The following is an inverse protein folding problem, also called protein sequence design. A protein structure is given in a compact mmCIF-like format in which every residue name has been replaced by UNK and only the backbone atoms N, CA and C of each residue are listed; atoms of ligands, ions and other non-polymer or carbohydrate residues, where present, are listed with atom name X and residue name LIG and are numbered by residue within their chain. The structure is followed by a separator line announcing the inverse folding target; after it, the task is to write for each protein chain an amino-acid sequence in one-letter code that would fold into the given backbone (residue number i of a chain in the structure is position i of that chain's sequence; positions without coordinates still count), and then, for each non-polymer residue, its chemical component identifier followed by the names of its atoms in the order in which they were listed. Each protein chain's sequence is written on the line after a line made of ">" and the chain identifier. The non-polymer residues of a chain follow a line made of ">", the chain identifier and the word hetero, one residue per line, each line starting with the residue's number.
data_IF_154672918019
#
_entry.id   IF_154672918019
#
_cell.length_a   1.000
_cell.length_b   1.000
_cell.length_c   1.000
_cell.angle_alpha   90.00
_cell.angle_beta   90.00
_cell.angle_gamma   90.00
#
_symmetry.space_group_name_H-M   'P 1'
#
loop_
_entity.id
_entity.type
_entity.pdbx_description
1 polymer ?
#
# COMPACT_ATOMS: atom_id res chain seq x y z
N UNK A 1 23.55 -2.74 -19.04
CA UNK A 1 23.01 -2.90 -17.49
C UNK A 1 23.40 -4.52 -17.10
N UNK A 2 23.14 -4.43 -16.19
CA UNK A 2 23.39 -5.57 -15.71
C UNK A 2 22.22 -6.00 -15.38
N UNK A 3 21.87 -7.84 -15.41
CA UNK A 3 20.41 -8.12 -15.63
C UNK A 3 20.32 -8.74 -14.04
N UNK A 4 19.40 -8.66 -13.69
CA UNK A 4 18.77 -9.64 -12.89
C UNK A 4 19.35 -10.95 -12.11
N UNK A 5 19.06 -11.49 -13.57
CA UNK A 5 19.73 -13.25 -13.62
C UNK A 5 21.16 -13.45 -13.35
N UNK A 6 22.08 -12.59 -13.87
CA UNK A 6 23.48 -12.37 -13.82
C UNK A 6 23.78 -12.20 -12.28
N UNK A 7 23.24 -11.48 -11.84
CA UNK A 7 24.02 -11.45 -9.73
C UNK A 7 22.93 -10.35 -9.73
N UNK A 8 21.86 -11.01 -8.56
CA UNK A 8 20.82 -10.72 -8.41
C UNK A 8 20.87 -9.58 -7.42
N UNK A 9 22.40 -10.11 -6.10
CA UNK A 9 22.14 -8.94 -5.08
C UNK A 9 22.75 -7.83 -5.68
N UNK A 10 23.82 -7.80 -6.62
CA UNK A 10 24.32 -6.59 -6.84
C UNK A 10 23.82 -5.92 -8.12
N UNK A 11 23.06 -6.49 -8.59
CA UNK A 11 21.65 -5.43 -9.52
C UNK A 11 20.56 -4.92 -8.19
N UNK A 12 20.26 -5.95 -7.01
CA UNK A 12 19.29 -5.50 -6.26
C UNK A 12 20.36 -3.78 -5.30
N UNK A 13 21.84 -4.03 -5.46
CA UNK A 13 22.19 -3.02 -4.70
C UNK A 13 22.46 -1.89 -5.68
N UNK A 14 22.70 -1.88 -6.92
CA UNK A 14 22.62 -0.88 -7.44
C UNK A 14 21.41 -0.35 -7.80
N UNK A 15 20.00 -0.90 -8.04
CA UNK A 15 18.84 -0.67 -8.42
C UNK A 15 18.88 0.29 -6.50
N UNK A 16 19.47 -0.04 -5.59
CA UNK A 16 18.90 0.90 -4.40
C UNK A 16 19.67 2.04 -4.28
N UNK A 17 20.96 1.89 -4.93
CA UNK A 17 21.98 3.27 -4.57
C UNK A 17 21.41 3.95 -5.82
N UNK A 18 20.64 3.92 -6.78
CA UNK A 18 19.99 4.48 -8.00
C UNK A 18 18.57 5.28 -8.09
N UNK A 19 18.38 5.15 -6.07
CA UNK A 19 17.15 5.91 -6.21
C UNK A 19 17.04 7.25 -6.20
N UNK A 20 18.06 7.70 -6.10
CA UNK A 20 18.15 9.42 -5.64
C UNK A 20 18.49 9.79 -6.83
N UNK A 21 18.24 9.17 -8.18
CA UNK A 21 18.19 9.44 -9.66
C UNK A 21 17.04 9.13 -10.17
N UNK A 22 15.95 10.24 -10.59
CA UNK A 22 14.84 9.23 -11.09
C UNK A 22 15.21 8.80 -12.56
N UNK A 23 15.70 9.48 -13.15
CA UNK A 23 16.53 8.94 -14.74
C UNK A 23 17.52 7.95 -14.40
N UNK A 24 18.12 7.53 -13.85
CA UNK A 24 19.13 6.83 -13.95
C UNK A 24 18.24 5.16 -13.52
N UNK A 25 17.00 5.19 -12.79
CA UNK A 25 16.54 4.53 -11.62
C UNK A 25 15.20 3.85 -13.26
N UNK A 26 15.01 5.03 -13.59
CA UNK A 26 14.14 4.52 -14.93
C UNK A 26 14.26 3.36 -16.07
N UNK A 27 15.84 3.54 -15.95
CA UNK A 27 16.46 2.11 -16.78
C UNK A 27 16.04 0.73 -16.02
N UNK A 28 15.86 0.55 -14.80
CA UNK A 28 15.28 -0.38 -14.10
C UNK A 28 14.27 -0.76 -13.99
N UNK A 29 13.02 0.28 -14.27
CA UNK A 29 11.64 -0.04 -14.47
C UNK A 29 11.53 -1.40 -15.27
N UNK A 30 11.80 -1.60 -16.82
CA UNK A 30 11.25 -2.71 -17.60
C UNK A 30 11.63 -4.31 -16.84
N UNK A 31 12.44 -3.83 -15.91
CA UNK A 31 12.90 -5.26 -15.53
C UNK A 31 12.19 -5.57 -13.98
N UNK A 32 12.20 -4.38 -13.35
CA UNK A 32 11.30 -4.56 -12.06
C UNK A 32 9.77 -4.55 -12.56
N UNK A 33 9.10 -4.51 -13.60
CA UNK A 33 8.15 -4.35 -14.11
C UNK A 33 7.97 -6.39 -14.61
N UNK A 34 8.97 -6.72 -15.30
CA UNK A 34 9.22 -8.16 -15.99
C UNK A 34 9.19 -9.04 -14.56
N UNK A 35 9.96 -9.00 -13.77
CA UNK A 35 9.77 -9.61 -12.30
C UNK A 35 8.75 -9.41 -11.67
N UNK A 36 8.13 -8.42 -11.80
CA UNK A 36 6.82 -8.74 -11.11
C UNK A 36 5.65 -9.20 -11.66
N UNK A 37 5.18 -9.30 -13.20
CA UNK A 37 4.86 -10.12 -14.28
C UNK A 37 4.67 -11.45 -13.99
N UNK A 38 5.92 -11.43 -13.66
CA UNK A 38 6.28 -13.03 -13.71
C UNK A 38 5.49 -13.92 -12.29
N UNK A 39 5.98 -12.86 -10.96
CA UNK A 39 4.95 -13.19 -10.19
C UNK A 39 3.57 -13.34 -10.41
N UNK A 40 2.91 -12.34 -10.64
CA UNK A 40 1.84 -11.95 -11.31
C UNK A 40 0.80 -13.44 -12.01
N UNK A 41 1.54 -13.81 -12.49
CA UNK A 41 1.29 -15.11 -13.58
C UNK A 41 1.60 -16.24 -13.66
N UNK A 42 3.04 -16.56 -12.29
CA UNK A 42 3.67 -17.61 -12.06
C UNK A 42 3.13 -17.87 -10.50
N UNK A 43 3.21 -17.33 -9.64
CA UNK A 43 3.08 -16.74 -8.46
C UNK A 43 4.97 -16.99 -8.31
N UNK A 44 5.90 -17.01 -9.08
CA UNK A 44 7.33 -17.36 -8.99
C UNK A 44 7.79 -15.95 -9.32
N UNK A 45 9.54 -15.97 -8.85
CA UNK A 45 10.29 -15.53 -9.99
C UNK A 45 11.14 -16.19 -11.15
N UNK A 46 11.52 -16.26 -12.48
CA UNK A 46 12.17 -16.62 -13.16
C UNK A 46 13.37 -17.30 -12.75
N UNK A 47 14.09 -18.36 -12.93
CA UNK A 47 14.78 -19.18 -12.84
C UNK A 47 15.60 -18.03 -13.48
N UNK A 48 17.19 -18.04 -12.31
CA UNK A 48 17.10 -18.81 -11.41
C UNK A 48 16.85 -17.56 -10.24
N UNK A 49 15.95 -17.20 -10.15
CA UNK A 49 15.64 -15.88 -8.97
C UNK A 49 14.24 -16.29 -8.08
N UNK A 50 14.29 -17.55 -8.07
CA UNK A 50 13.14 -17.64 -7.44
C UNK A 50 12.87 -17.73 -6.15
N UNK A 51 14.80 -17.87 -5.20
CA UNK A 51 14.55 -17.87 -3.97
C UNK A 51 14.69 -16.89 -3.60
N UNK A 52 14.87 -15.73 -4.21
CA UNK A 52 14.57 -14.01 -4.40
C UNK A 52 13.39 -13.66 -4.00
N UNK A 53 12.65 -14.28 -3.96
CA UNK A 53 10.75 -13.73 -4.07
C UNK A 53 10.66 -13.01 -3.38
N UNK A 54 10.77 -13.49 -2.15
CA UNK A 54 10.18 -12.33 -0.95
C UNK A 54 11.39 -11.66 -0.28
N UNK A 55 12.55 -11.70 -0.75
CA UNK A 55 13.67 -10.24 -0.82
C UNK A 55 13.05 -9.48 -1.64
N UNK A 56 12.79 -9.68 -2.89
CA UNK A 56 12.39 -9.02 -4.06
C UNK A 56 11.68 -8.05 -3.07
N UNK A 57 10.22 -8.68 -2.94
CA UNK A 57 9.25 -7.90 -2.47
C UNK A 57 9.57 -6.82 -1.34
N UNK A 58 9.94 -7.49 -0.19
CA UNK A 58 10.58 -7.19 0.79
C UNK A 58 11.27 -5.77 0.76
N UNK A 59 12.06 -5.71 0.03
CA UNK A 59 13.02 -4.81 -0.61
C UNK A 59 12.52 -3.37 -1.62
N UNK A 60 11.49 -3.94 -2.34
CA UNK A 60 10.67 -3.07 -3.27
C UNK A 60 9.74 -1.78 -2.30
N UNK A 61 9.31 -2.58 -1.33
CA UNK A 61 8.43 -1.45 0.17
C UNK A 61 9.72 -1.05 0.51
N UNK A 62 10.56 -1.36 1.32
CA UNK A 62 11.69 -0.65 2.18
C UNK A 62 12.52 0.28 1.78
N UNK A 63 13.07 0.20 0.58
CA UNK A 63 14.29 0.50 -0.08
C UNK A 63 14.47 1.47 -0.85
N UNK A 64 12.96 0.80 -1.79
CA UNK A 64 12.89 2.01 -3.21
C UNK A 64 11.47 2.11 -2.43
N UNK A 65 10.81 2.06 -2.31
CA UNK A 65 9.19 2.67 -2.44
C UNK A 65 9.53 4.33 -1.27
N UNK A 66 9.56 3.67 -0.32
CA UNK A 66 10.51 4.79 1.13
C UNK A 66 11.12 5.83 0.59
N UNK A 67 12.22 5.72 -0.38
CA UNK A 67 13.09 6.62 -0.91
C UNK A 67 12.34 7.70 -1.71
N UNK A 68 11.65 7.32 -2.44
CA UNK A 68 10.88 8.03 -3.39
C UNK A 68 9.62 8.94 -2.44
N UNK A 69 9.02 8.18 -1.67
CA UNK A 69 7.91 8.92 -1.17
C UNK A 69 8.72 10.35 -0.13
N UNK A 70 10.21 10.09 0.12
CA UNK A 70 10.85 11.05 0.53
C UNK A 70 11.79 12.01 -0.41
N UNK A 71 11.30 11.95 -1.95
CA UNK A 71 11.91 12.72 -3.06
C UNK A 71 11.10 14.44 -2.44
N UNK A 72 12.16 15.41 -2.67
CA UNK A 72 11.49 16.94 -2.99
C UNK A 72 11.31 17.05 -4.00
N UNK A 73 10.81 18.18 -4.31
CA UNK A 73 10.54 19.02 -5.78
C UNK A 73 11.20 17.96 -6.61
N UNK A 74 10.69 17.49 -8.08
CA UNK A 74 10.87 16.66 -8.92
C UNK A 74 10.69 17.86 -10.32
N UNK A 75 11.50 18.09 -11.40
CA UNK A 75 10.61 18.05 -12.56
C UNK A 75 9.44 17.55 -13.01
N UNK A 76 8.45 18.02 -13.63
CA UNK A 76 7.29 17.06 -14.45
C UNK A 76 7.18 15.37 -14.76
N UNK A 77 8.47 15.59 -15.64
CA UNK A 77 8.76 14.50 -16.43
C UNK A 77 9.21 13.42 -15.46
N UNK A 78 10.34 13.85 -14.76
CA UNK A 78 10.35 12.69 -13.61
C UNK A 78 9.37 12.15 -12.66
N UNK A 79 8.20 13.14 -11.96
CA UNK A 79 7.56 13.07 -11.64
C UNK A 79 6.07 11.94 -12.85
N UNK A 80 6.61 12.20 -13.96
CA UNK A 80 5.66 11.10 -14.44
C UNK A 80 6.03 10.08 -15.11
N UNK A 81 7.59 9.85 -14.93
CA UNK A 81 8.19 8.39 -14.69
C UNK A 81 7.66 7.39 -13.63
N UNK A 82 8.27 8.52 -12.26
CA UNK A 82 7.75 7.71 -10.83
C UNK A 82 6.04 7.44 -11.05
N UNK A 83 5.65 8.02 -11.37
CA UNK A 83 4.05 7.75 -11.35
C UNK A 83 3.46 6.98 -12.26
N UNK A 84 4.33 6.87 -13.60
CA UNK A 84 4.12 5.28 -14.23
C UNK A 84 4.68 4.12 -13.17
N UNK A 85 5.67 4.08 -12.53
CA UNK A 85 6.03 2.99 -11.98
C UNK A 85 5.50 2.38 -10.48
N UNK A 86 5.13 3.70 -9.77
CA UNK A 86 4.11 3.85 -8.86
C UNK A 86 2.45 3.01 -9.61
N UNK A 87 2.19 2.98 -11.00
CA UNK A 87 0.64 2.37 -11.19
C UNK A 87 1.44 0.81 -11.14
N UNK A 88 2.91 0.13 -11.84
CA UNK A 88 3.22 -1.33 -11.63
C UNK A 88 2.56 -1.50 -10.66
N UNK A 89 3.37 -0.93 -9.25
CA UNK A 89 3.01 -1.58 -7.85
C UNK A 89 1.43 -1.40 -7.49
N UNK A 90 0.95 -0.32 -7.86
CA UNK A 90 -0.47 -0.87 -7.40
C UNK A 90 -1.39 -1.92 -8.17
N UNK A 91 -0.91 -2.04 -9.32
CA UNK A 91 -0.82 -3.21 -10.18
C UNK A 91 -0.39 -4.83 -9.49
N UNK A 92 0.73 -4.38 -9.59
CA UNK A 92 0.78 -5.68 -8.51
C UNK A 92 0.45 -6.01 -7.19
N UNK A 93 -0.09 -4.91 -6.47
CA UNK A 93 -0.76 -5.02 -5.30
C UNK A 93 -1.93 -5.88 -5.10
N UNK A 94 -2.62 -5.73 -6.22
CA UNK A 94 -3.86 -6.47 -6.79
C UNK A 94 -3.67 -7.99 -6.38
N UNK A 95 -2.27 -7.87 -6.60
CA UNK A 95 -2.00 -9.95 -6.89
C UNK A 95 -2.16 -10.31 -5.50
N UNK A 96 -1.76 -9.54 -4.72
CA UNK A 96 -1.73 -9.64 -3.19
C UNK A 96 -2.90 -10.31 -2.70
N UNK A 97 -3.95 -9.59 -3.41
CA UNK A 97 -5.52 -10.72 -3.06
C UNK A 97 -5.75 -12.00 -3.24
N UNK A 98 -5.38 -12.13 -4.46
CA UNK A 98 -5.40 -14.01 -5.10
C UNK A 98 -4.70 -14.55 -4.07
N UNK A 99 -3.09 -14.24 -4.21
CA UNK A 99 -2.17 -14.90 -3.39
C UNK A 99 -2.12 -14.79 -1.95
N UNK A 100 -2.65 -14.21 -0.94
CA UNK A 100 -2.96 -13.74 0.60
C UNK A 100 -1.67 -13.02 0.84
N UNK A 101 -1.25 -12.32 0.14
CA UNK A 101 -0.02 -11.64 0.51
C UNK A 101 0.21 -10.44 0.85
N UNK A 102 0.28 -10.38 2.19
CA UNK A 102 -0.12 -9.02 3.40
C UNK A 102 0.73 -8.32 2.74
N UNK A 103 2.38 -8.20 2.58
CA UNK A 103 3.57 -7.67 2.17
C UNK A 103 2.85 -6.87 0.32
N UNK A 104 2.09 -7.71 0.34
CA UNK A 104 1.82 -6.96 -1.26
C UNK A 104 0.64 -6.44 -1.38
N UNK A 105 -0.21 -6.59 -0.25
CA UNK A 105 -1.37 -5.70 -0.19
C UNK A 105 -1.31 -4.21 -0.02
N UNK A 106 -0.11 -4.51 1.40
CA UNK A 106 1.03 -3.35 2.04
C UNK A 106 1.31 -2.26 1.08
N UNK A 107 1.68 -2.44 0.00
CA UNK A 107 2.26 -1.90 -1.27
C UNK A 107 1.38 -0.45 -1.35
N UNK A 108 -0.01 -0.86 -2.03
CA UNK A 108 -0.66 -0.28 -2.31
C UNK A 108 -1.46 0.86 -1.25
N UNK A 109 -1.86 0.26 0.47
CA UNK A 109 -1.87 0.57 1.06
C UNK A 109 -0.41 2.16 1.68
N UNK A 110 0.39 1.54 1.51
CA UNK A 110 1.86 3.05 2.26
C UNK A 110 1.29 4.03 0.34
N UNK A 111 0.94 3.98 -0.58
CA UNK A 111 0.88 4.89 -1.66
C UNK A 111 -0.08 5.69 -1.50
N UNK A 112 -1.19 5.47 -0.98
CA UNK A 112 -2.45 6.09 -0.70
C UNK A 112 -3.11 6.84 0.92
N UNK A 113 -2.33 5.83 1.72
CA UNK A 113 -2.54 6.25 2.74
C UNK A 113 -2.15 7.12 3.67
N UNK A 114 -1.23 7.96 3.19
CA UNK A 114 -0.28 8.94 3.77
C UNK A 114 -0.12 10.55 3.11
N UNK A 115 -0.63 11.16 2.91
CA UNK A 115 -0.75 12.45 2.34
C UNK A 115 0.11 13.23 3.20
N UNK A 116 1.20 13.20 4.19
CA UNK A 116 1.99 13.81 4.37
C UNK A 116 3.80 13.71 4.23
N UNK A 117 3.42 12.45 3.11
CA UNK A 117 5.03 12.57 2.05
C UNK A 117 5.32 13.73 1.54
N UNK A 118 6.87 13.74 1.43
CA UNK A 118 7.91 14.77 1.35
C UNK A 118 7.41 14.89 -0.74
N UNK A 119 6.86 13.90 -0.84
CA UNK A 119 7.14 13.75 -2.48
C UNK A 119 5.42 14.44 -3.21
N UNK A 120 4.65 14.30 -1.84
CA UNK A 120 2.96 14.60 -2.06
C UNK A 120 3.20 16.62 -1.84
N UNK A 121 3.57 16.73 -1.00
CA UNK A 121 3.93 18.01 -0.33
C UNK A 121 4.46 18.89 -1.23
N UNK A 122 6.03 18.25 -2.12
CA UNK A 122 6.82 19.41 -2.04
C UNK A 122 6.21 19.11 -3.64
N UNK A 123 5.43 18.61 -4.42
CA UNK A 123 5.18 18.39 -5.84
C UNK A 123 3.69 19.09 -5.63
N UNK A 124 2.85 19.34 -5.60
CA UNK A 124 1.16 20.04 -4.93
C UNK A 124 0.59 20.20 -6.67
N UNK A 125 1.71 20.71 -7.46
CA UNK A 125 0.83 21.42 -8.77
C UNK A 125 0.80 20.00 -9.69
N UNK A 126 1.25 18.97 -9.05
CA UNK A 126 1.19 17.41 -10.07
C UNK A 126 0.02 16.44 -9.34
N UNK A 127 -0.20 16.97 -8.22
CA UNK A 127 -1.54 16.15 -7.70
C UNK A 127 -1.66 15.07 -7.06
N UNK A 128 -0.27 14.19 -7.11
CA UNK A 128 0.23 12.78 -6.90
C UNK A 128 -0.76 12.24 -5.95
N UNK A 129 -1.06 12.62 -5.04
CA UNK A 129 -1.92 11.54 -3.93
C UNK A 129 -3.24 11.37 -5.20
N UNK A 130 -4.13 12.44 -5.64
CA UNK A 130 -5.42 12.36 -5.89
C UNK A 130 -5.24 11.02 -7.73
N UNK A 131 -4.10 11.74 -8.18
CA UNK A 131 -3.91 10.75 -9.28
C UNK A 131 -3.72 9.19 -8.64
N UNK A 132 -2.71 9.08 -8.09
CA UNK A 132 -2.58 7.44 -7.38
C UNK A 132 -3.56 7.03 -6.80
N UNK A 133 -5.09 7.71 -6.37
CA UNK A 133 -5.90 6.93 -5.57
C UNK A 133 -6.70 6.83 -7.00
N UNK A 134 -7.37 7.40 -7.64
CA UNK A 134 -7.79 7.68 -8.83
C UNK A 134 -7.57 6.34 -9.72
N UNK A 135 -6.21 5.99 -10.15
CA UNK A 135 -5.34 5.28 -10.65
C UNK A 135 -5.58 3.55 -9.87
N UNK A 136 -5.87 3.71 -9.09
CA UNK A 136 -6.21 2.59 -8.12
C UNK A 136 -8.07 2.02 -7.96
N UNK A 137 -8.81 3.44 -8.42
CA UNK A 137 -9.60 2.68 -8.68
C UNK A 137 -10.18 2.34 -10.16
N UNK A 138 -9.48 2.98 -10.91
CA UNK A 138 -9.58 2.48 -12.75
C UNK A 138 -8.77 1.10 -12.61
N UNK A 139 -8.08 0.41 -12.25
CA UNK A 139 -7.29 -0.12 -12.50
C UNK A 139 -7.97 -1.56 -11.97
N UNK A 140 -9.03 -1.42 -10.49
CA UNK A 140 -9.55 -2.47 -10.21
C UNK A 140 -9.59 -2.83 -8.84
N UNK A 141 -8.29 -2.04 -8.21
CA UNK A 141 -7.76 -2.40 -6.61
C UNK A 141 -9.11 -2.02 -5.90
N UNK A 142 -9.79 -1.39 -6.18
CA UNK A 142 -10.40 -0.82 -5.07
C UNK A 142 -12.16 -2.00 -4.69
N UNK A 143 -12.46 -2.54 -6.17
CA UNK A 143 -13.45 -3.33 -6.34
C UNK A 143 -12.91 -4.69 -5.72
N UNK A 144 -12.24 -4.81 -6.29
CA UNK A 144 -11.38 -5.93 -6.60
C UNK A 144 -10.99 -6.55 -4.62
N UNK A 145 -10.66 -5.30 -3.65
CA UNK A 145 -10.31 -5.54 -2.64
C UNK A 145 -11.91 -5.65 -1.84
N UNK A 146 -12.72 -5.00 -2.21
CA UNK A 146 -14.15 -5.04 -1.52
C UNK A 146 -14.96 -6.52 -1.75
N UNK A 147 -14.42 -6.90 -3.00
CA UNK A 147 -14.98 -8.48 -3.15
C UNK A 147 -13.96 -9.23 -2.08
N UNK A 148 -12.60 -9.40 -2.10
CA UNK A 148 -12.04 -10.26 -0.88
C UNK A 148 -12.09 -9.60 0.39
N UNK A 149 -12.35 -8.28 0.82
CA UNK A 149 -13.30 -8.35 1.94
C UNK A 149 -14.47 -9.26 2.42
N UNK A 150 -15.31 -9.41 1.21
CA UNK A 150 -16.52 -10.05 1.43
C UNK A 150 -16.66 -11.28 1.81
N UNK A 151 -15.15 -12.15 0.97
CA UNK A 151 -15.13 -13.50 0.74
C UNK A 151 -14.36 -13.78 2.21
N UNK A 152 -14.07 -13.27 3.76
CA UNK A 152 -13.87 -13.23 4.99
C UNK A 152 -12.38 -13.71 4.89
N UNK A 153 -11.55 -13.30 4.40
CA UNK A 153 -10.50 -13.53 4.33
C UNK A 153 -9.77 -14.19 6.17
N UNK A 154 -8.88 -14.78 6.02
CA UNK A 154 -8.74 -16.03 7.54
C UNK A 154 -7.59 -14.62 8.48
N UNK A 155 -6.81 -14.03 7.83
CA UNK A 155 -6.07 -12.73 8.68
C UNK A 155 -6.36 -11.94 8.64
N UNK A 156 -5.99 -11.25 10.25
CA UNK A 156 -6.71 -9.85 10.58
C UNK A 156 -6.11 -8.81 10.02
N UNK A 157 -4.38 -9.29 9.77
CA UNK A 157 -3.40 -7.93 8.95
C UNK A 157 -3.84 -8.09 7.44
N UNK A 158 -4.63 -9.09 6.97
CA UNK A 158 -5.29 -8.71 5.50
C UNK A 158 -6.32 -8.34 4.86
N UNK A 159 -6.94 -8.27 6.12
CA UNK A 159 -8.23 -7.29 6.37
C UNK A 159 -8.47 -5.77 6.46
N UNK A 160 -6.86 -5.43 7.50
CA UNK A 160 -6.71 -4.57 7.91
C UNK A 160 -6.23 -3.65 6.79
N UNK A 161 -5.11 -4.49 6.14
CA UNK A 161 -4.57 -3.52 5.41
C UNK A 161 -5.04 -3.39 4.02
N UNK A 162 -6.07 -3.95 3.48
CA UNK A 162 -7.15 -4.34 2.83
C UNK A 162 -8.31 -2.92 2.91
N UNK A 163 -8.77 -2.70 4.23
CA UNK A 163 -9.71 -1.92 4.36
C UNK A 163 -8.96 -0.20 4.25
N UNK A 164 -7.74 -0.49 5.30
CA UNK A 164 -7.28 0.97 5.02
C UNK A 164 -7.47 1.62 3.92
N UNK A 165 -6.71 0.72 2.69
CA UNK A 165 -6.41 1.33 1.74
C UNK A 165 -7.36 2.05 1.00
N UNK A 166 -8.45 0.68 0.99
CA UNK A 166 -10.28 1.32 0.32
C UNK A 166 -10.48 2.50 1.26
N UNK A 167 -10.30 2.49 2.56
CA UNK A 167 -10.74 4.21 3.44
C UNK A 167 -10.59 5.26 2.44
N UNK A 168 -8.66 5.35 2.35
CA UNK A 168 -8.23 6.23 2.19
C UNK A 168 -8.50 6.61 0.89
N UNK A 169 -7.89 5.42 -0.39
CA UNK A 169 -9.17 5.66 -1.91
C UNK A 169 -10.30 6.50 -1.85
N UNK A 170 -11.43 5.56 -1.28
CA UNK A 170 -12.83 7.01 -1.06
C UNK A 170 -12.78 7.94 -0.70
N UNK A 171 -11.69 7.88 -0.05
CA UNK A 171 -11.78 9.50 1.31
C UNK A 171 -11.32 10.50 -0.03
N UNK A 172 -10.39 10.04 -0.54
CA UNK A 172 -9.59 11.38 -1.79
C UNK A 172 -10.63 11.62 -2.65
N UNK A 173 -11.64 10.16 -2.86
CA UNK A 173 -12.15 10.56 -4.51
C UNK A 173 -13.53 10.98 -3.95
N UNK A 174 -14.12 11.38 -2.94
CA UNK A 174 -15.23 11.97 -2.71
C UNK A 174 -14.91 13.18 -2.26
N UNK A 175 -13.45 13.97 -1.44
CA UNK A 175 -13.48 15.04 -1.67
C UNK A 175 -13.48 16.36 -2.60
N UNK A 176 -13.35 15.98 -3.93
CA UNK A 176 -12.80 16.72 -4.99
C UNK A 176 -14.18 17.45 -5.16
N UNK A 177 -15.20 17.20 -4.68
CA UNK A 177 -16.78 18.14 -4.88
C UNK A 177 -17.54 19.20 -3.95
N UNK A 178 -16.89 19.02 -2.96
CA UNK A 178 -16.66 20.14 -1.62
C UNK A 178 -16.06 21.34 -1.63
N UNK A 179 -15.07 21.47 -2.23
CA UNK A 179 -13.71 22.88 -2.57
C UNK A 179 -14.32 24.03 -3.19
N UNK A 180 -15.57 23.80 -4.29
CA UNK A 180 -15.50 24.84 -4.75
C UNK A 180 -16.55 25.98 -4.36
N UNK A 181 -17.21 25.10 -3.45
CA UNK A 181 -17.85 26.69 -2.10
C UNK A 181 -17.57 26.63 -0.68
N UNK A 182 -16.79 27.77 -1.25
CA UNK A 182 -16.09 28.43 0.03
C UNK A 182 -15.27 28.08 1.21
N UNK A 183 -14.16 28.47 1.14
CA UNK A 183 -12.82 29.43 2.49
C UNK A 183 -13.41 29.52 3.43
N UNK A 184 -12.37 29.64 4.82
CA UNK A 184 -11.62 29.65 5.16
C UNK A 184 -10.47 28.60 6.29
N UNK A 185 -9.43 27.98 5.34
CA UNK A 185 -8.35 28.13 6.09
C UNK A 185 -8.81 27.25 7.84
N UNK A 186 -8.82 26.08 8.11
CA UNK A 186 -8.74 25.02 9.52
C UNK A 186 -7.83 24.11 8.98
N UNK A 187 -6.57 24.25 10.39
CA UNK A 187 -5.39 24.39 10.11
C UNK A 187 -5.69 22.89 10.89
N UNK A 188 -5.71 21.70 10.44
CA UNK A 188 -5.91 20.12 10.92
C UNK A 188 -4.45 19.34 10.64
N UNK A 189 -3.93 19.80 12.14
CA UNK A 189 -3.12 18.79 12.10
C UNK A 189 -3.50 17.63 13.20
N UNK A 190 -4.19 16.60 12.28
CA UNK A 190 -4.39 15.76 13.65
C UNK A 190 -4.48 14.23 12.82
N UNK A 191 -3.17 13.30 13.58
CA UNK A 191 -2.79 12.32 13.32
C UNK A 191 -3.65 11.70 13.98
N UNK A 192 -4.56 11.42 13.42
CA UNK A 192 -5.67 10.26 13.90
C UNK A 192 -5.43 9.20 13.70
N UNK A 193 -5.44 7.94 14.55
CA UNK A 193 -5.23 6.23 14.56
C UNK A 193 -6.19 6.06 13.72
N UNK A 194 -5.97 5.05 12.69
CA UNK A 194 -7.17 4.72 11.65
C UNK A 194 -8.31 4.24 12.37
N UNK A 195 -8.38 3.54 13.42
CA UNK A 195 -9.30 3.51 14.61
C UNK A 195 -10.55 3.47 14.91
N UNK A 196 -9.94 5.16 15.26
CA UNK A 196 -10.59 6.50 15.37
C UNK A 196 -11.29 6.65 14.68
N UNK A 197 -11.23 6.88 13.35
CA UNK A 197 -11.46 7.14 12.37
C UNK A 197 -12.87 6.47 11.75
N UNK A 198 -12.91 4.76 12.12
CA UNK A 198 -13.89 3.92 11.85
C UNK A 198 -15.15 4.73 12.21
N UNK A 199 -15.49 5.35 13.65
CA UNK A 199 -16.55 6.21 14.28
C UNK A 199 -17.63 6.80 14.22
N UNK A 200 -16.94 7.40 12.40
CA UNK A 200 -17.74 8.52 12.26
C UNK A 200 -18.45 8.70 10.78
N UNK A 201 -18.51 7.35 10.01
CA UNK A 201 -18.99 7.85 8.92
C UNK A 201 -20.76 6.46 8.77
N UNK A 202 -21.89 6.92 8.49
CA UNK A 202 -22.68 5.77 8.47
C UNK A 202 -23.76 4.99 7.49
N UNK A 203 -23.72 5.27 5.90
CA UNK A 203 -24.39 4.71 5.40
C UNK A 203 -24.27 4.21 4.14
N UNK A 204 -22.73 3.65 3.82
CA UNK A 204 -22.76 1.94 3.58
C UNK A 204 -21.78 1.45 4.73
N UNK A 205 -21.65 1.41 5.51
CA UNK A 205 -20.66 1.15 6.05
C UNK A 205 -21.57 -0.12 7.05
N UNK A 206 -22.82 0.12 7.46
CA UNK A 206 -23.36 -1.01 8.07
C UNK A 206 -23.25 -1.95 8.29
N UNK A 207 -23.14 -3.17 6.78
CA UNK A 207 -22.93 -4.62 6.63
C UNK A 207 -21.44 -4.37 6.78
N UNK A 208 -20.41 -3.96 6.95
CA UNK A 208 -18.97 -3.95 7.13
C UNK A 208 -18.91 -3.19 8.63
N UNK A 209 -19.29 -2.55 9.50
CA UNK A 209 -19.76 -2.29 10.72
C UNK A 209 -20.37 -3.59 11.61
N UNK A 210 -21.00 -4.29 10.44
CA UNK A 210 -21.26 -5.88 11.74
C UNK A 210 -20.32 -6.77 11.59
N UNK A 211 -19.57 -6.62 10.12
CA UNK A 211 -18.34 -7.44 9.95
C UNK A 211 -17.61 -7.07 10.75
N UNK A 212 -17.14 -5.72 11.59
CA UNK A 212 -16.24 -5.31 12.24
C UNK A 212 -16.66 -5.40 13.86
N UNK A 213 -18.32 -5.11 13.97
CA UNK A 213 -18.50 -5.31 15.25
C UNK A 213 -18.35 -7.06 15.88
N UNK A 214 -18.75 -8.11 14.67
CA UNK A 214 -18.51 -9.25 15.11
C UNK A 214 -16.53 -9.31 15.21
N UNK A 215 -15.95 -9.14 14.56
CA UNK A 215 -14.39 -9.11 14.40
C UNK A 215 -13.91 -8.61 15.09
N UNK A 216 -14.49 -7.49 15.47
CA UNK A 216 -13.84 -6.49 17.15
C UNK A 216 -14.00 -7.12 18.32
N UNK A 217 -15.46 -7.69 18.35
CA UNK A 217 -15.91 -8.56 19.50
C UNK A 217 -15.08 -10.22 19.42
N UNK A 218 -14.62 -10.79 18.21
CA UNK A 218 -13.65 -11.25 17.96
C UNK A 218 -12.53 -10.83 18.86
N UNK A 219 -11.87 -10.27 18.00
CA UNK A 219 -10.11 -9.46 18.05
C UNK A 219 -10.21 -9.25 19.93
N UNK A 220 -10.99 -8.86 20.44
CA UNK A 220 -11.66 -8.12 21.91
C UNK A 220 -11.46 -9.58 22.47
N UNK A 221 -12.30 -10.80 22.33
CA UNK A 221 -12.47 -11.59 22.86
C UNK A 221 -10.91 -12.66 22.90
N UNK A 222 -10.36 -12.85 21.98
CA UNK A 222 -9.31 -13.35 21.55
C UNK A 222 -7.96 -12.60 22.44
N UNK A 223 -8.04 -11.03 22.10
CA UNK A 223 -6.69 -10.97 23.06
C UNK A 223 -6.83 -10.72 24.56
N UNK A 224 -8.45 -11.06 24.97
CA UNK A 224 -8.85 -11.04 26.55
C UNK A 224 -8.35 -12.59 26.63
N UNK A 225 -8.41 -13.53 25.92
CA UNK A 225 -7.91 -14.91 25.92
C UNK A 225 -7.11 -14.99 26.16
N UNK A 226 -6.13 -14.53 25.36
CA UNK A 226 -4.79 -14.15 25.24
C UNK A 226 -3.67 -13.94 26.35
N UNK A 227 -4.42 -12.57 26.88
CA UNK A 227 -4.66 -12.07 28.08
C UNK A 227 -4.40 -12.67 29.52
N UNK A 228 -5.68 -13.33 29.64
CA UNK A 228 -6.23 -14.51 30.51
C UNK A 228 -5.38 -16.00 30.81
N UNK A 229 -5.20 -16.37 29.33
CA UNK A 229 -3.90 -17.22 29.33
C UNK A 229 -2.59 -17.19 29.46
N UNK A 230 -2.19 -15.98 29.50
CA UNK A 230 -0.50 -15.77 30.26
C UNK A 230 -0.73 -15.00 31.63
N UNK A 231 -1.98 -14.75 31.92
CA UNK A 231 -2.08 -14.18 33.61
C UNK A 231 -2.52 -15.58 34.45
N UNK A 232 -2.78 -16.23 33.82
CA UNK A 232 -3.28 -17.62 34.61
C UNK A 232 -1.79 -18.85 34.60
N UNK A 233 -0.85 -19.00 33.54
CA UNK A 233 0.39 -19.42 33.85
C UNK A 233 1.69 -18.85 34.35
N UNK A 234 1.21 -17.01 34.63
CA UNK A 234 2.27 -16.78 35.19
C UNK A 234 2.22 -16.50 36.74
N UNK A 235 0.64 -16.77 37.26
CA UNK A 235 0.51 -17.49 38.59
C UNK A 235 0.15 -18.54 39.06
N UNK A 236 0.71 -19.37 38.55
CA UNK A 236 1.04 -21.02 39.45
C UNK A 236 2.49 -21.12 39.27
N UNK A 237 3.21 -20.53 40.40
CA UNK A 237 3.74 -20.83 41.25
C UNK A 237 3.62 -20.40 42.54
#
# INVERSE_FOLDING_TARGET
>A
MLKPEDDFATWLMILQTTTDSIPDFSQFIPDIERLINSITETDELPDPLKEYKQEFINRLSSDVIRKFLNLNSLPIQQLDILFDFLKILINFARYGFKSNNIHVIYLCQVLVSNTEYILYKSNHGFNFHNKICNFAKECGFYDEGNEFLSTFPSSVDLIYWTFSALHFILKTIKEPEEEDNNHPNINNNNNTHPLVLILNHPKKVVKIWDLFKIQSNYLIFTSFVRFHSNFCEKNVY
#
